data_IF_254922842277
#
_entry.id   IF_254922842277
#
_cell.length_a   1.000
_cell.length_b   1.000
_cell.length_c   1.000
_cell.angle_alpha   90.00
_cell.angle_beta   90.00
_cell.angle_gamma   90.00
#
_symmetry.space_group_name_H-M   'P 1'
#
loop_
_entity.id
_entity.type
_entity.pdbx_description
1 polymer ?
#
# COMPACT_ATOMS: atom_id res chain seq x y z
N UNK A 1 -61.15 -11.00 -29.69
CA UNK A 1 -62.14 -10.73 -28.76
C UNK A 1 -61.63 -10.63 -27.79
N UNK A 2 -61.03 -9.31 -27.09
CA UNK A 2 -62.45 -7.83 -27.39
C UNK A 2 -61.29 -6.75 -27.44
N UNK A 3 -61.33 -5.92 -27.84
CA UNK A 3 -62.03 -4.43 -27.86
C UNK A 3 -61.44 -3.72 -26.60
N UNK A 4 -61.41 -2.50 -26.50
CA UNK A 4 -61.49 -1.49 -26.48
C UNK A 4 -59.92 -0.51 -25.26
N UNK A 5 -59.12 0.20 -25.98
CA UNK A 5 -59.20 1.99 -25.87
C UNK A 5 -59.31 2.59 -24.32
N UNK A 6 -58.43 3.13 -24.64
CA UNK A 6 -58.85 4.86 -24.38
C UNK A 6 -57.21 5.27 -24.23
N UNK A 7 -57.27 6.71 -24.87
CA UNK A 7 -56.41 7.67 -24.62
C UNK A 7 -56.38 8.84 -23.38
N UNK A 8 -56.03 8.73 -22.54
CA UNK A 8 -56.06 10.91 -22.81
C UNK A 8 -55.06 11.45 -21.70
N UNK A 9 -54.39 12.41 -22.07
CA UNK A 9 -53.80 13.41 -20.76
C UNK A 9 -54.03 13.86 -19.86
N UNK A 10 -52.93 14.36 -18.93
CA UNK A 10 -53.17 15.54 -18.28
C UNK A 10 -51.89 15.67 -17.38
N UNK A 11 -51.19 16.73 -17.93
CA UNK A 11 -50.64 17.76 -17.33
C UNK A 11 -51.10 17.97 -15.73
N UNK A 12 -50.03 17.61 -14.79
CA UNK A 12 -50.20 18.97 -13.52
C UNK A 12 -48.55 19.17 -12.83
N UNK A 13 -48.13 20.49 -13.26
CA UNK A 13 -47.60 21.34 -12.52
C UNK A 13 -47.45 21.42 -11.63
N UNK A 14 -46.53 21.12 -10.70
CA UNK A 14 -46.37 21.66 -8.90
C UNK A 14 -45.07 22.41 -8.92
N UNK A 15 -45.13 23.87 -9.12
CA UNK A 15 -44.37 25.01 -8.50
C UNK A 15 -44.29 24.70 -7.55
N UNK A 16 -43.00 24.72 -7.05
CA UNK A 16 -42.13 24.78 -5.65
C UNK A 16 -40.68 25.10 -6.10
N UNK A 17 -40.96 26.84 -6.01
CA UNK A 17 -39.95 27.49 -5.86
C UNK A 17 -38.43 27.23 -4.30
N UNK A 18 -37.87 26.97 -4.73
CA UNK A 18 -36.51 26.79 -3.64
C UNK A 18 -35.94 28.33 -3.42
N UNK A 19 -36.02 29.05 -3.18
CA UNK A 19 -35.50 30.36 -2.65
C UNK A 19 -35.72 30.45 -1.10
N UNK A 20 -34.67 29.68 -0.47
CA UNK A 20 -33.98 29.52 0.95
C UNK A 20 -32.93 29.11 0.42
N UNK A 21 -31.41 29.93 1.05
CA UNK A 21 -30.16 29.53 1.32
C UNK A 21 -29.68 28.83 2.26
N UNK A 22 -28.91 27.63 1.89
CA UNK A 22 -28.82 26.88 3.07
C UNK A 22 -27.26 27.16 3.67
N UNK A 23 -26.80 27.70 2.91
CA UNK A 23 -25.18 28.26 2.55
C UNK A 23 -24.78 28.93 3.90
N UNK A 24 -25.71 29.90 4.73
CA UNK A 24 -24.75 30.95 5.88
C UNK A 24 -24.73 30.35 7.06
N UNK A 25 -25.70 29.49 7.45
CA UNK A 25 -26.21 29.01 8.75
C UNK A 25 -24.96 28.03 9.02
N UNK A 26 -24.45 27.15 8.51
CA UNK A 26 -23.36 25.89 8.29
C UNK A 26 -22.24 27.05 8.41
N UNK A 27 -21.74 27.92 7.54
CA UNK A 27 -20.26 28.83 7.84
C UNK A 27 -20.43 29.24 9.07
N UNK A 28 -21.28 30.04 9.47
CA UNK A 28 -21.21 30.86 10.77
C UNK A 28 -21.24 29.67 11.79
N UNK A 29 -21.76 28.54 11.92
CA UNK A 29 -21.48 27.53 12.91
C UNK A 29 -19.67 27.04 12.78
N UNK A 30 -19.36 26.32 11.84
CA UNK A 30 -18.11 25.71 11.91
C UNK A 30 -16.72 26.47 12.00
N UNK A 31 -17.23 28.04 11.43
CA UNK A 31 -16.31 29.41 12.35
C UNK A 31 -16.22 29.73 14.00
N UNK A 32 -17.24 28.89 14.40
CA UNK A 32 -17.52 29.46 15.76
C UNK A 32 -17.01 27.93 16.26
N UNK A 33 -17.20 26.68 16.21
CA UNK A 33 -16.22 25.52 16.49
C UNK A 33 -14.89 25.89 16.05
N UNK A 34 -13.96 26.52 15.44
CA UNK A 34 -12.85 26.27 14.78
C UNK A 34 -12.06 27.45 16.02
N UNK A 35 -12.76 28.36 16.01
CA UNK A 35 -12.82 28.95 17.07
C UNK A 35 -12.64 29.13 18.63
N UNK A 36 -13.36 27.71 19.31
CA UNK A 36 -13.37 27.21 20.42
C UNK A 36 -12.19 26.41 20.63
N UNK A 37 -12.29 25.41 19.67
CA UNK A 37 -10.88 24.23 19.33
C UNK A 37 -9.44 25.28 19.22
N UNK A 38 -9.36 26.45 18.94
CA UNK A 38 -8.29 26.90 18.97
C UNK A 38 -7.81 27.57 20.49
N UNK A 39 -8.85 28.05 21.06
CA UNK A 39 -8.58 28.83 22.77
C UNK A 39 -8.40 26.98 23.32
N UNK A 40 -8.98 25.64 23.21
CA UNK A 40 -8.37 25.06 24.02
C UNK A 40 -6.98 24.29 23.64
N UNK A 41 -6.54 24.11 22.14
CA UNK A 41 -5.41 24.07 22.30
C UNK A 41 -4.53 25.07 22.92
N UNK A 42 -4.27 26.13 22.61
CA UNK A 42 -3.45 27.30 22.76
C UNK A 42 -3.67 26.93 24.51
N UNK A 43 -4.66 26.62 25.35
CA UNK A 43 -4.45 26.57 26.84
C UNK A 43 -3.74 25.03 27.12
N UNK A 44 -3.92 23.84 26.78
CA UNK A 44 -2.83 23.00 26.35
C UNK A 44 -1.56 23.20 26.21
N UNK A 45 -1.43 24.11 25.24
CA UNK A 45 -0.07 24.17 24.55
C UNK A 45 0.29 24.79 26.20
N UNK A 46 0.09 26.01 26.85
CA UNK A 46 0.55 26.90 27.84
C UNK A 46 0.99 26.32 28.74
N UNK A 47 0.22 25.12 28.93
CA UNK A 47 0.12 24.16 30.22
C UNK A 47 1.02 23.18 30.16
N UNK A 48 1.31 22.98 28.70
CA UNK A 48 2.11 21.78 28.43
C UNK A 48 3.72 22.57 28.81
N UNK A 49 3.67 23.98 28.15
CA UNK A 49 4.60 24.62 28.10
C UNK A 49 5.56 25.05 29.57
N UNK A 50 4.28 25.10 30.81
CA UNK A 50 4.55 25.39 31.76
C UNK A 50 5.34 24.34 32.91
N UNK A 51 5.06 22.87 32.28
CA UNK A 51 5.90 21.57 32.39
C UNK A 51 7.21 21.37 32.02
N UNK A 52 7.61 22.45 30.87
CA UNK A 52 8.38 22.03 30.44
C UNK A 52 8.41 21.05 29.23
N UNK A 53 7.45 20.86 28.65
CA UNK A 53 6.95 19.97 27.69
C UNK A 53 7.04 20.51 26.54
N UNK A 54 7.19 19.74 25.21
CA UNK A 54 6.68 20.13 23.82
C UNK A 54 5.97 18.98 23.49
N UNK A 55 5.17 19.41 22.72
CA UNK A 55 3.80 18.57 22.22
C UNK A 55 4.71 17.10 21.45
N UNK A 56 5.89 16.91 20.59
CA UNK A 56 6.43 15.76 20.58
C UNK A 56 7.21 15.06 21.81
N UNK A 57 7.68 15.55 23.05
CA UNK A 57 8.34 15.00 24.17
C UNK A 57 7.09 15.15 24.70
N UNK A 58 5.87 15.11 25.14
CA UNK A 58 4.77 14.67 26.05
C UNK A 58 4.31 13.90 25.14
N UNK A 59 3.55 13.73 23.64
CA UNK A 59 3.62 12.33 23.18
C UNK A 59 4.20 10.68 23.26
N UNK A 60 5.70 11.12 23.21
CA UNK A 60 6.49 10.13 23.23
C UNK A 60 6.36 9.60 24.62
N UNK A 61 6.97 10.54 25.65
CA UNK A 61 6.44 9.85 26.99
C UNK A 61 5.16 9.61 27.06
N UNK A 62 3.85 9.99 26.85
CA UNK A 62 2.83 8.95 27.18
C UNK A 62 2.65 7.63 27.14
N UNK A 63 3.12 7.84 25.75
CA UNK A 63 2.94 6.45 24.98
C UNK A 63 4.07 5.11 25.15
N UNK A 64 5.38 5.80 25.91
CA UNK A 64 6.26 5.07 26.51
C UNK A 64 6.12 5.09 28.12
N UNK A 65 5.18 5.46 28.68
CA UNK A 65 5.04 5.53 30.13
C UNK A 65 4.06 4.11 30.51
N UNK A 66 4.76 3.84 31.62
CA UNK A 66 4.28 2.26 32.24
C UNK A 66 3.10 2.44 33.35
N UNK A 67 3.39 3.78 33.84
CA UNK A 67 1.86 4.02 34.83
C UNK A 67 0.58 3.33 34.39
N UNK A 68 -0.12 2.45 35.64
CA UNK A 68 -1.35 2.11 35.42
C UNK A 68 -2.26 2.87 35.08
N UNK A 69 -2.29 4.22 35.44
CA UNK A 69 -3.09 5.47 35.16
C UNK A 69 -3.54 5.80 33.82
N UNK A 70 -2.13 5.50 33.10
CA UNK A 70 -2.61 5.92 31.60
C UNK A 70 -2.76 4.46 30.58
N UNK A 71 -2.71 3.11 31.28
CA UNK A 71 -2.24 2.14 30.76
C UNK A 71 -3.77 1.96 29.67
N UNK A 72 -4.69 2.42 30.11
CA UNK A 72 -6.37 2.28 29.38
C UNK A 72 -6.25 3.09 28.03
N UNK A 73 -5.61 4.29 28.20
CA UNK A 73 -5.73 5.35 27.18
C UNK A 73 -4.59 5.09 26.04
N UNK A 74 -3.61 4.46 26.63
CA UNK A 74 -2.02 4.03 25.78
C UNK A 74 -2.71 2.93 25.08
N UNK A 75 -3.55 1.36 25.47
CA UNK A 75 -3.77 0.71 24.75
C UNK A 75 -4.57 1.07 23.73
N UNK A 76 -5.63 2.12 23.85
CA UNK A 76 -6.55 2.36 23.02
C UNK A 76 -5.44 2.74 21.81
N UNK A 77 -4.77 3.03 21.73
CA UNK A 77 -3.42 3.50 20.26
C UNK A 77 -3.04 2.30 19.38
N UNK A 78 -3.19 1.38 20.46
CA UNK A 78 -2.63 -0.31 19.78
C UNK A 78 -4.21 -1.18 19.58
N UNK A 79 -4.88 -0.81 19.59
CA UNK A 79 -6.07 -1.15 19.92
C UNK A 79 -6.82 -1.45 18.40
N UNK A 80 -7.17 -2.65 17.87
CA UNK A 80 -8.27 -2.72 16.69
C UNK A 80 -9.36 -0.95 16.71
N UNK A 81 -10.33 -0.69 17.18
CA UNK A 81 -11.27 0.01 17.71
C UNK A 81 -10.61 1.54 18.08
N UNK A 82 -9.04 1.93 18.53
CA UNK A 82 -8.52 2.62 18.78
C UNK A 82 -7.69 3.18 17.07
N UNK A 83 -7.70 2.11 16.30
CA UNK A 83 -6.39 2.06 14.87
C UNK A 83 -7.24 3.60 14.42
N UNK A 84 -8.60 3.78 14.06
CA UNK A 84 -9.04 5.17 13.04
C UNK A 84 -8.41 6.36 13.97
N UNK A 85 -8.36 6.46 14.58
CA UNK A 85 -7.77 7.49 15.32
C UNK A 85 -6.54 7.67 15.80
N UNK A 86 -5.72 6.60 15.94
CA UNK A 86 -4.18 6.63 15.70
C UNK A 86 -3.73 6.90 14.34
N UNK A 87 -4.64 6.43 13.39
CA UNK A 87 -4.20 6.42 11.82
C UNK A 87 -4.04 7.87 11.76
N UNK A 88 -5.29 8.70 11.52
CA UNK A 88 -5.35 9.99 11.96
C UNK A 88 -4.42 10.66 12.33
N UNK A 89 -3.95 10.43 13.81
CA UNK A 89 -2.70 11.03 14.14
C UNK A 89 -1.01 10.93 13.55
N UNK A 90 -0.86 10.16 12.66
CA UNK A 90 -0.32 9.62 11.63
C UNK A 90 0.03 10.47 10.37
N UNK A 91 -1.31 10.12 10.02
CA UNK A 91 -1.77 11.21 8.57
C UNK A 91 -1.33 12.82 8.80
N UNK A 92 -2.20 13.41 9.99
CA UNK A 92 -1.22 14.80 10.32
C UNK A 92 0.11 14.75 10.45
N UNK A 93 0.71 13.88 11.40
CA UNK A 93 2.22 14.43 10.78
C UNK A 93 2.72 13.94 9.74
N UNK A 94 2.66 12.86 9.01
CA UNK A 94 2.70 12.78 7.66
C UNK A 94 2.41 14.23 6.97
N UNK A 95 1.41 14.67 6.78
CA UNK A 95 1.58 16.02 6.15
C UNK A 95 2.24 17.19 6.46
N UNK A 96 2.49 17.17 7.89
CA UNK A 96 3.29 18.57 8.33
C UNK A 96 4.54 18.06 7.94
N UNK A 97 5.26 16.62 8.29
CA UNK A 97 6.57 16.07 7.74
C UNK A 97 7.08 16.37 6.10
N UNK A 98 5.83 15.96 5.61
CA UNK A 98 6.22 15.61 4.20
C UNK A 98 6.21 17.66 3.19
N UNK A 99 5.97 18.34 4.06
CA UNK A 99 5.32 19.83 3.73
C UNK A 99 6.66 20.47 2.75
N UNK A 100 8.15 20.06 3.84
CA UNK A 100 9.05 20.38 3.37
C UNK A 100 10.03 19.66 2.35
N UNK A 101 10.68 19.86 1.40
CA UNK A 101 11.61 18.62 0.25
C UNK A 101 12.50 17.86 1.07
N UNK A 102 12.99 18.44 1.45
CA UNK A 102 14.13 17.36 2.42
C UNK A 102 13.88 16.57 3.43
N UNK A 103 12.42 16.62 3.94
CA UNK A 103 11.62 16.24 5.45
C UNK A 103 11.32 14.88 4.05
N UNK A 104 10.77 15.10 3.16
CA UNK A 104 9.86 14.08 1.87
C UNK A 104 11.14 12.26 1.88
N UNK A 105 12.14 12.79 1.29
CA UNK A 105 13.05 11.45 1.93
C UNK A 105 13.77 10.98 3.06
N UNK A 106 13.27 11.64 4.39
CA UNK A 106 13.31 11.54 6.02
C UNK A 106 11.81 10.59 5.74
N UNK A 107 10.88 10.48 5.36
CA UNK A 107 9.65 10.24 5.32
C UNK A 107 9.60 8.34 4.77
N UNK A 108 10.05 9.19 3.67
CA UNK A 108 10.38 7.56 2.77
C UNK A 108 11.39 6.58 2.70
N UNK A 109 12.25 7.10 3.37
CA UNK A 109 13.32 5.99 4.48
C UNK A 109 12.57 5.54 5.45
N UNK A 110 11.85 6.07 6.39
CA UNK A 110 11.09 5.71 7.28
C UNK A 110 10.12 4.51 7.19
N UNK A 111 9.59 4.93 5.99
CA UNK A 111 8.28 3.87 5.77
C UNK A 111 9.28 2.64 4.93
N UNK A 112 10.55 3.11 4.24
CA UNK A 112 10.92 1.58 3.97
C UNK A 112 11.22 0.86 4.97
N UNK A 113 12.18 1.78 5.90
CA UNK A 113 12.62 0.64 7.14
C UNK A 113 11.44 0.07 7.46
N UNK A 114 10.99 0.71 7.64
CA UNK A 114 9.09 -0.36 8.86
C UNK A 114 9.18 -1.75 7.71
N UNK A 115 8.88 -1.11 6.14
CA UNK A 115 8.11 -1.94 5.37
C UNK A 115 9.27 -3.43 5.50
N UNK A 116 10.51 -2.71 4.99
CA UNK A 116 11.83 -3.99 5.22
C UNK A 116 11.31 -4.86 6.23
N UNK A 117 11.36 -4.36 7.48
CA UNK A 117 11.15 -5.51 8.91
C UNK A 117 10.25 -6.32 8.65
N UNK A 118 8.99 -5.85 8.06
CA UNK A 118 8.01 -6.74 7.92
C UNK A 118 7.99 -7.91 6.86
N UNK A 119 9.00 -7.70 5.48
CA UNK A 119 8.72 -8.39 4.64
C UNK A 119 10.28 -9.61 5.44
N UNK A 120 11.18 -8.95 5.70
CA UNK A 120 12.13 -9.95 6.43
C UNK A 120 11.48 -10.72 7.96
N UNK A 121 10.84 -10.48 8.40
CA UNK A 121 10.26 -11.10 9.84
C UNK A 121 8.89 -12.73 8.92
N UNK A 122 8.55 -12.13 7.78
CA UNK A 122 7.93 -13.20 7.00
C UNK A 122 8.52 -14.13 5.95
N UNK A 123 8.68 -14.90 6.56
CA UNK A 123 9.75 -15.58 5.12
C UNK A 123 8.67 -17.36 5.53
N UNK A 124 9.35 -17.83 4.19
CA UNK A 124 8.67 -19.83 4.41
C UNK A 124 9.07 -20.60 5.51
N UNK A 125 9.20 -21.26 6.18
CA UNK A 125 9.01 -22.74 7.02
C UNK A 125 10.56 -22.70 6.66
N UNK A 126 11.64 -23.00 7.55
CA UNK A 126 12.89 -23.33 7.01
C UNK A 126 13.08 -24.59 7.26
N UNK A 127 13.82 -25.92 6.21
CA UNK A 127 13.65 -27.27 6.38
C UNK A 127 13.08 -27.83 4.96
N UNK A 128 13.34 -29.25 5.81
CA UNK A 128 12.41 -30.45 4.85
C UNK A 128 10.72 -30.30 5.09
N UNK A 129 10.34 -30.43 3.93
CA UNK A 129 9.06 -30.92 3.74
C UNK A 129 8.61 -32.14 4.29
N UNK A 130 7.75 -31.92 4.81
CA UNK A 130 6.40 -31.49 5.07
C UNK A 130 6.58 -30.02 6.08
N UNK A 131 7.66 -30.39 7.05
CA UNK A 131 8.14 -29.23 8.00
C UNK A 131 8.54 -27.94 7.76
N UNK A 132 9.38 -27.78 6.69
CA UNK A 132 9.58 -26.66 5.90
C UNK A 132 9.88 -26.81 4.35
N UNK A 133 10.20 -25.58 4.00
CA UNK A 133 9.37 -25.50 2.31
C UNK A 133 10.16 -26.22 1.25
N UNK A 134 11.57 -26.88 1.40
CA UNK A 134 12.01 -27.40 0.31
C UNK A 134 11.75 -28.64 0.72
N UNK A 135 11.92 -29.53 -1.21
CA UNK A 135 11.94 -31.01 -1.32
C UNK A 135 12.83 -31.34 -1.75
N UNK A 136 13.32 -32.84 -0.90
CA UNK A 136 14.66 -33.78 -1.25
C UNK A 136 14.26 -34.52 -2.36
N UNK A 137 14.93 -34.44 -3.64
CA UNK A 137 14.87 -35.19 -4.83
C UNK A 137 14.65 -36.54 -4.83
N UNK A 138 15.30 -36.89 -3.63
CA UNK A 138 14.94 -38.40 -3.25
C UNK A 138 13.55 -38.85 -2.53
N UNK A 139 12.99 -37.78 -2.55
CA UNK A 139 11.47 -37.83 -1.61
C UNK A 139 10.22 -37.05 -2.43
N UNK A 140 10.65 -36.37 -3.69
CA UNK A 140 9.77 -35.94 -4.34
C UNK A 140 8.94 -36.75 -5.46
N UNK A 141 7.67 -36.87 -5.89
CA UNK A 141 6.58 -37.62 -6.59
C UNK A 141 6.22 -36.80 -7.63
N UNK A 142 5.86 -37.64 -8.61
CA UNK A 142 4.76 -36.81 -9.44
C UNK A 142 3.48 -36.09 -8.79
N UNK A 143 3.36 -35.96 -7.99
CA UNK A 143 1.83 -35.42 -7.29
C UNK A 143 2.41 -34.04 -6.85
N UNK A 144 3.71 -33.68 -6.82
CA UNK A 144 4.10 -32.11 -6.13
C UNK A 144 3.84 -31.57 -7.40
N UNK A 145 3.78 -32.11 -8.94
CA UNK A 145 3.87 -31.49 -9.93
C UNK A 145 2.36 -31.45 -10.78
N UNK A 146 1.31 -31.66 -9.76
CA UNK A 146 0.11 -31.43 -10.21
C UNK A 146 -0.21 -29.90 -10.21
N UNK A 147 -0.84 -29.83 -10.58
CA UNK A 147 -1.63 -28.52 -10.69
C UNK A 147 -2.53 -27.79 -9.48
N UNK A 148 -2.57 -28.87 -8.80
CA UNK A 148 -3.46 -28.40 -7.49
C UNK A 148 -2.40 -28.18 -6.41
N UNK A 149 -1.49 -29.10 -6.14
CA UNK A 149 -0.12 -29.18 -5.52
C UNK A 149 0.58 -27.83 -5.11
N UNK A 150 0.31 -27.43 -6.69
CA UNK A 150 1.40 -25.84 -6.95
C UNK A 150 0.71 -25.02 -6.66
N UNK A 151 -1.01 -25.13 -6.81
CA UNK A 151 -1.83 -24.07 -6.31
C UNK A 151 -1.76 -23.83 -4.79
N UNK A 152 -1.87 -25.29 -4.15
CA UNK A 152 -1.81 -25.14 -2.85
C UNK A 152 -0.69 -24.31 -2.36
N UNK A 153 0.52 -24.54 -2.96
CA UNK A 153 2.06 -23.83 -2.15
C UNK A 153 2.36 -22.65 -2.82
N UNK A 154 1.35 -22.03 -4.21
CA UNK A 154 1.61 -20.65 -3.95
C UNK A 154 0.47 -19.96 -3.04
N UNK A 155 0.05 -20.56 -2.61
CA UNK A 155 -1.66 -19.81 -1.63
C UNK A 155 -1.01 -19.84 -0.30
N UNK A 156 -0.12 -21.15 0.37
CA UNK A 156 -0.09 -21.04 1.32
C UNK A 156 1.60 -19.92 1.44
N UNK A 157 2.13 -19.74 0.41
CA UNK A 157 3.48 -18.75 0.13
C UNK A 157 3.13 -17.48 0.70
N UNK A 158 1.55 -17.08 -0.36
CA UNK A 158 1.02 -15.84 -0.37
C UNK A 158 0.16 -15.24 0.37
N UNK A 159 -0.55 -16.15 1.11
CA UNK A 159 -1.59 -16.12 2.32
C UNK A 159 -0.80 -16.30 3.47
N UNK A 160 -0.55 -17.51 3.61
CA UNK A 160 0.31 -17.58 5.37
C UNK A 160 1.61 -17.04 5.59
N UNK A 161 2.40 -17.64 4.14
CA UNK A 161 4.08 -17.19 4.59
C UNK A 161 4.39 -15.70 4.77
N UNK A 162 3.71 -15.40 3.44
CA UNK A 162 4.62 -13.23 2.87
C UNK A 162 3.64 -13.31 2.62
N UNK A 163 2.49 -12.97 2.95
CA UNK A 163 1.17 -12.08 2.44
C UNK A 163 1.93 -10.34 2.51
N UNK A 164 2.20 -9.89 3.53
CA UNK A 164 2.69 -8.40 3.15
C UNK A 164 3.60 -8.53 1.68
N UNK A 165 4.56 -8.83 1.27
CA UNK A 165 5.76 -9.06 0.11
C UNK A 165 4.67 -9.34 -0.78
N UNK A 166 3.66 -10.12 -1.04
CA UNK A 166 2.96 -10.22 -2.17
C UNK A 166 2.35 -9.27 -2.63
N UNK A 167 1.67 -8.78 -1.48
CA UNK A 167 0.89 -7.53 -1.64
C UNK A 167 1.37 -6.40 -2.11
N UNK A 168 2.49 -5.99 -1.31
CA UNK A 168 3.27 -4.74 -1.84
C UNK A 168 3.60 -4.92 -3.18
N UNK A 169 4.20 -6.01 -3.74
CA UNK A 169 4.22 -5.87 -5.51
C UNK A 169 3.29 -6.12 -5.94
N UNK A 170 2.03 -7.41 -5.75
CA UNK A 170 0.79 -7.00 -6.52
C UNK A 170 0.71 -5.84 -6.60
N UNK A 171 0.44 -4.93 -5.98
CA UNK A 171 -0.07 -3.22 -5.84
C UNK A 171 0.84 -2.41 -6.44
N UNK A 172 2.16 -2.78 -6.42
CA UNK A 172 3.04 -1.92 -7.14
C UNK A 172 3.11 -2.42 -8.79
N UNK A 173 2.63 -3.43 -9.34
CA UNK A 173 2.71 -4.08 -10.58
C UNK A 173 1.09 -3.68 -11.07
N UNK A 174 0.01 -3.43 -10.42
CA UNK A 174 -1.45 -2.98 -10.85
C UNK A 174 -1.34 -1.62 -10.61
N UNK A 175 -0.30 -0.61 -10.06
CA UNK A 175 -0.70 0.79 -10.28
C UNK A 175 0.67 1.07 -11.59
N UNK A 176 -0.46 0.95 -12.44
CA UNK A 176 -0.23 1.30 -14.02
C UNK A 176 -0.51 2.52 -13.81
N UNK A 177 0.06 3.44 -14.68
CA UNK A 177 -0.08 5.03 -14.95
C UNK A 177 -1.15 5.17 -15.51
N UNK A 178 -2.42 5.14 -15.08
CA UNK A 178 -3.72 5.87 -16.17
C UNK A 178 -2.78 6.54 -17.19
N UNK A 179 -2.54 6.43 -18.13
CA UNK A 179 -2.17 7.33 -19.32
C UNK A 179 -3.65 8.35 -19.15
N UNK A 180 -3.63 9.89 -19.13
CA UNK A 180 -4.49 10.09 -19.50
C UNK A 180 -4.91 10.39 -20.72
N UNK A 181 -5.68 9.59 -21.47
CA UNK A 181 -6.06 10.45 -22.64
C UNK A 181 -6.53 11.32 -22.83
N UNK A 182 -5.73 12.17 -23.70
CA UNK A 182 -7.04 13.82 -23.33
C UNK A 182 -8.24 13.39 -24.01
N UNK A 183 -9.18 13.34 -23.13
CA UNK A 183 -10.54 13.59 -23.54
C UNK A 183 -10.69 14.79 -25.05
N UNK A 184 -10.00 14.07 -25.95
CA UNK A 184 -10.35 15.62 -26.85
C UNK A 184 -11.53 14.90 -27.98
N UNK A 185 -12.42 16.01 -28.10
CA UNK A 185 -13.34 16.34 -29.41
C UNK A 185 -14.27 17.60 -28.83
N UNK A 186 -14.06 18.06 -30.00
CA UNK A 186 -14.06 18.20 -31.26
C UNK A 186 -13.56 19.43 -31.77
N UNK A 187 -12.30 19.70 -32.81
CA UNK A 187 -12.32 20.54 -33.98
C UNK A 187 -11.14 20.72 -34.62
N UNK A 188 -11.15 20.70 -36.40
CA UNK A 188 -10.42 21.22 -37.08
C UNK A 188 -9.23 20.16 -37.08
N UNK A 189 -9.35 19.90 -38.59
CA UNK A 189 -8.44 19.66 -40.06
C UNK A 189 -6.75 20.07 -39.66
N UNK A 190 -5.91 19.27 -39.57
CA UNK A 190 -4.83 19.64 -40.28
C UNK A 190 -3.68 18.17 -40.04
N UNK A 191 -2.80 17.78 -41.60
CA UNK A 191 -2.84 17.43 -42.34
C UNK A 191 -1.32 16.79 -41.83
N UNK A 192 -1.29 15.11 -41.35
CA UNK A 192 -0.20 13.91 -40.82
C UNK A 192 1.27 15.09 -41.90
N UNK A 193 2.19 15.08 -41.15
CA UNK A 193 3.33 13.90 -42.05
C UNK A 193 3.68 12.87 -40.82
N UNK A 194 3.39 11.58 -41.32
CA UNK A 194 4.13 10.26 -41.01
C UNK A 194 5.64 10.59 -41.33
N UNK A 195 5.95 10.12 -39.93
CA UNK A 195 7.94 10.13 -39.72
C UNK A 195 8.08 7.94 -39.48
N UNK A 196 7.88 7.09 -40.25
CA UNK A 196 8.22 6.07 -39.94
C UNK A 196 9.65 6.42 -40.31
N UNK A 197 10.41 6.00 -38.34
CA UNK A 197 11.46 4.98 -38.37
C UNK A 197 11.90 3.73 -37.85
N UNK A 198 11.26 3.27 -38.67
CA UNK A 198 11.86 1.70 -39.13
C UNK A 198 13.72 1.65 -38.34
N UNK A 199 14.57 1.54 -37.44
CA UNK A 199 15.23 1.08 -36.89
C UNK A 199 15.14 -0.69 -36.24
N UNK A 200 15.60 -1.43 -36.98
CA UNK A 200 15.76 -2.92 -36.94
C UNK A 200 17.06 -2.89 -36.41
N UNK A 201 17.10 -2.98 -35.02
CA UNK A 201 18.94 -3.24 -34.38
C UNK A 201 18.81 -4.97 -34.08
N UNK A 202 18.79 -5.38 -35.36
CA UNK A 202 19.23 -7.24 -35.05
C UNK A 202 20.46 -7.67 -34.61
N UNK A 203 20.76 -6.82 -33.56
CA UNK A 203 21.95 -7.60 -32.88
C UNK A 203 21.95 -9.06 -32.88
N UNK A 204 22.46 -9.99 -34.16
CA UNK A 204 23.03 -11.47 -33.76
C UNK A 204 24.11 -11.45 -32.90
N UNK A 205 23.11 -12.37 -31.73
CA UNK A 205 23.81 -12.97 -30.60
C UNK A 205 24.92 -14.48 -31.19
N UNK A 206 26.21 -14.26 -31.02
CA UNK A 206 26.99 -15.14 -31.59
C UNK A 206 26.78 -16.68 -31.20
N UNK A 207 26.40 -17.25 -31.43
CA UNK A 207 25.79 -18.99 -30.81
C UNK A 207 27.03 -19.75 -30.33
N UNK A 208 28.51 -19.01 -30.44
CA UNK A 208 29.57 -19.85 -29.76
C UNK A 208 29.98 -19.59 -28.37
N UNK A 209 29.08 -19.50 -27.49
CA UNK A 209 29.40 -19.53 -25.93
C UNK A 209 28.59 -20.71 -25.19
N UNK A 210 28.65 -21.58 -25.25
CA UNK A 210 28.11 -22.80 -24.75
C UNK A 210 29.28 -23.91 -25.50
N UNK A 211 30.57 -23.79 -24.84
CA UNK A 211 31.35 -24.58 -24.71
C UNK A 211 31.39 -25.86 -23.44
N UNK A 212 30.14 -26.61 -24.27
CA UNK A 212 29.93 -27.58 -22.52
C UNK A 212 30.92 -28.60 -23.09
N UNK A 213 32.35 -28.28 -22.36
CA UNK A 213 33.68 -29.06 -21.58
C UNK A 213 34.33 -28.26 -20.89
N UNK A 214 34.23 -27.05 -20.39
CA UNK A 214 35.18 -26.94 -19.28
C UNK A 214 35.38 -27.36 -18.18
N UNK A 215 36.71 -28.16 -18.17
CA UNK A 215 36.89 -29.28 -16.81
C UNK A 215 36.89 -29.09 -15.58
N UNK A 216 37.56 -27.58 -15.57
CA UNK A 216 37.59 -26.92 -14.28
C UNK A 216 36.23 -26.92 -13.12
N UNK A 217 35.03 -27.04 -13.75
CA UNK A 217 33.79 -27.01 -12.87
C UNK A 217 34.06 -28.15 -11.78
N UNK A 218 34.72 -29.33 -12.49
CA UNK A 218 34.09 -30.39 -11.30
C UNK A 218 35.13 -30.56 -10.59
N UNK A 219 36.40 -29.87 -10.48
CA UNK A 219 37.23 -30.20 -9.33
C UNK A 219 36.82 -29.40 -8.26
N UNK A 220 36.32 -28.37 -7.75
CA UNK A 220 36.06 -27.79 -6.66
C UNK A 220 34.75 -28.27 -5.60
N UNK A 221 34.34 -29.52 -6.21
CA UNK A 221 33.03 -30.08 -5.61
C UNK A 221 33.68 -31.45 -4.58
N UNK A 222 34.57 -31.69 -4.96
CA UNK A 222 35.30 -32.86 -4.47
C UNK A 222 36.27 -32.97 -2.99
N UNK A 223 36.01 -31.64 -1.93
CA UNK A 223 37.53 -31.01 -1.60
C UNK A 223 36.76 -30.97 -0.26
N UNK A 224 35.47 -30.88 0.85
CA UNK A 224 35.10 -31.01 1.54
C UNK A 224 34.20 -31.91 2.37
N UNK A 225 34.58 -33.22 1.63
CA UNK A 225 33.66 -34.38 2.43
C UNK A 225 34.63 -35.34 2.85
N UNK A 226 35.55 -34.62 3.93
CA UNK A 226 36.56 -35.66 4.14
C UNK A 226 37.43 -34.94 5.97
N UNK A 227 36.54 -34.87 6.41
CA UNK A 227 36.72 -34.99 7.95
C UNK A 227 35.84 -35.92 9.05
N UNK A 228 36.37 -37.43 9.11
CA UNK A 228 35.60 -38.17 10.10
C UNK A 228 35.95 -37.80 11.93
N UNK A 229 34.91 -38.17 12.57
CA UNK A 229 35.02 -39.14 13.31
C UNK A 229 33.70 -38.87 14.02
#
# INVERSE_FOLDING_TARGET
MEVESESESSDSSTDSDPDHPPSQIQDKTTKKLKKIEAVKLASIYDSMKQLGYTPKKFIKAFLENTDKKYTGHRRYWGSERGWESTLAVLDAIKKVVRKKKKNRKLWDDFILSEATKIVISQKPPSGAYPRGAYHSSTTITEELFTQECKDERDTDLVEDHMPFLFRLVCNKLNARPVKKVPSADPSQDDVLPVEEDSDSDTEEVPEDLFDEADPRIRAECQSTCDHGF
#
